data_IF_012039037179
#
_entry.id   IF_012039037179
#
_cell.length_a   1.000
_cell.length_b   1.000
_cell.length_c   1.000
_cell.angle_alpha   90.00
_cell.angle_beta   90.00
_cell.angle_gamma   90.00
#
_symmetry.space_group_name_H-M   'P 1'
#
loop_
_entity.id
_entity.type
_entity.pdbx_description
1 polymer ?
#
# COMPACT_ATOMS: atom_id res chain seq x y z
N UNK A 1 17.83 32.83 5.23
CA UNK A 1 17.91 31.61 5.87
C UNK A 1 19.40 31.18 6.10
N UNK A 2 19.84 30.60 7.48
CA UNK A 2 20.68 30.26 7.58
C UNK A 2 21.01 28.50 6.59
N UNK A 3 22.00 28.17 6.15
CA UNK A 3 22.59 26.92 5.86
C UNK A 3 22.17 25.86 6.67
N UNK A 4 22.81 26.66 8.54
CA UNK A 4 22.32 25.52 9.08
C UNK A 4 21.07 24.92 9.99
N UNK A 5 20.20 25.86 9.63
CA UNK A 5 18.67 25.83 9.70
C UNK A 5 18.05 24.52 9.08
N UNK A 6 18.47 24.87 7.68
CA UNK A 6 17.85 23.77 6.67
C UNK A 6 18.77 22.47 7.41
N UNK A 7 19.52 22.25 7.94
CA UNK A 7 19.99 20.79 8.06
C UNK A 7 19.32 20.26 9.44
N UNK A 8 19.14 21.16 10.43
CA UNK A 8 18.73 20.91 11.64
C UNK A 8 17.16 20.45 11.35
N UNK A 9 16.33 21.29 10.51
CA UNK A 9 15.22 20.92 10.20
C UNK A 9 15.24 19.42 8.99
N UNK A 10 15.72 18.87 8.39
CA UNK A 10 15.81 17.80 7.99
C UNK A 10 16.29 16.83 8.82
N UNK A 11 17.34 16.95 9.61
CA UNK A 11 17.61 15.89 10.97
C UNK A 11 16.10 15.73 11.84
N UNK A 12 15.11 16.34 12.26
CA UNK A 12 13.87 17.02 12.74
C UNK A 12 12.82 16.17 11.99
N UNK A 13 12.70 16.10 10.89
CA UNK A 13 11.64 15.54 9.70
C UNK A 13 11.86 14.01 10.15
N UNK A 14 13.09 13.84 10.02
CA UNK A 14 13.77 12.16 9.45
C UNK A 14 13.72 11.56 11.07
N UNK A 15 14.04 12.24 12.27
CA UNK A 15 13.95 11.76 13.32
C UNK A 15 12.17 11.49 13.63
N UNK A 16 11.72 12.48 13.39
CA UNK A 16 9.85 12.02 13.58
C UNK A 16 9.81 11.01 12.99
N UNK A 17 10.43 10.73 11.36
CA UNK A 17 9.78 9.44 10.61
C UNK A 17 10.17 8.36 11.15
N UNK A 18 11.29 8.29 11.56
CA UNK A 18 11.99 7.10 11.81
C UNK A 18 11.19 6.38 13.62
N UNK A 19 10.73 7.57 14.12
CA UNK A 19 10.32 7.55 15.20
C UNK A 19 11.52 7.34 16.31
N UNK A 20 12.39 7.32 15.89
CA UNK A 20 14.13 7.11 17.07
C UNK A 20 15.71 7.95 16.47
N UNK A 21 16.00 8.06 17.14
CA UNK A 21 17.41 8.91 16.83
C UNK A 21 18.23 8.26 16.17
N UNK A 22 18.69 6.74 16.74
CA UNK A 22 19.54 6.11 15.92
C UNK A 22 19.11 5.20 14.48
N UNK A 23 17.26 5.47 14.59
CA UNK A 23 17.24 5.18 13.05
C UNK A 23 17.44 6.25 12.01
N UNK A 24 17.21 7.50 12.73
CA UNK A 24 17.45 8.79 11.50
C UNK A 24 18.87 9.12 11.49
N UNK A 25 19.76 8.51 12.40
CA UNK A 25 21.19 8.14 12.33
C UNK A 25 21.96 7.47 11.23
N UNK A 26 21.01 6.36 11.33
CA UNK A 26 21.44 5.42 10.25
C UNK A 26 20.87 5.67 8.87
N UNK A 27 19.99 6.67 9.20
CA UNK A 27 19.16 6.79 7.54
C UNK A 27 20.05 7.99 6.54
N UNK A 28 20.38 8.94 8.05
CA UNK A 28 21.49 10.28 7.82
C UNK A 28 22.80 9.86 7.42
N UNK A 29 22.98 9.21 7.96
CA UNK A 29 24.49 8.23 7.45
C UNK A 29 25.64 9.54 8.69
N UNK A 30 25.05 9.93 9.66
CA UNK A 30 25.84 10.64 10.82
C UNK A 30 25.73 9.68 11.99
N UNK A 31 26.40 10.48 12.77
CA UNK A 31 26.68 9.93 14.59
C UNK A 31 25.38 10.52 15.21
N UNK A 32 24.48 9.25 15.85
CA UNK A 32 23.84 9.40 16.65
C UNK A 32 23.48 11.02 17.52
N UNK A 33 24.87 11.48 18.41
CA UNK A 33 25.40 12.67 18.85
C UNK A 33 24.84 13.94 17.86
N UNK A 34 25.15 13.59 16.75
CA UNK A 34 25.05 14.28 15.52
C UNK A 34 23.63 14.90 15.58
N UNK A 35 22.76 14.15 15.63
CA UNK A 35 21.28 14.08 15.16
C UNK A 35 20.94 14.90 17.01
N UNK A 36 21.07 14.12 17.48
CA UNK A 36 20.30 14.72 19.26
C UNK A 36 20.94 15.96 19.31
N UNK A 37 22.27 16.66 18.60
CA UNK A 37 22.24 17.82 18.92
C UNK A 37 22.01 18.78 17.79
N UNK A 38 21.35 18.43 16.73
CA UNK A 38 20.85 19.21 15.96
C UNK A 38 19.36 19.47 15.70
N UNK A 39 18.13 18.42 16.68
CA UNK A 39 17.13 18.61 17.17
C UNK A 39 17.67 19.71 18.85
N UNK A 40 18.18 19.38 19.45
CA UNK A 40 18.42 20.12 20.73
C UNK A 40 18.52 21.31 20.39
N UNK A 41 19.59 22.12 19.22
CA UNK A 41 19.75 23.27 18.71
C UNK A 41 18.67 24.11 18.46
N UNK A 42 18.18 22.98 17.26
CA UNK A 42 16.64 23.45 17.08
C UNK A 42 16.04 24.01 17.73
N UNK A 43 15.44 23.14 18.97
CA UNK A 43 15.03 23.68 20.40
C UNK A 43 15.27 24.40 21.04
N UNK A 44 15.91 24.59 21.47
CA UNK A 44 16.62 25.58 22.34
C UNK A 44 16.51 27.07 21.62
N UNK A 45 16.74 26.77 20.01
CA UNK A 45 16.34 28.52 19.86
C UNK A 45 15.31 28.59 19.20
N UNK A 46 14.47 27.91 18.95
CA UNK A 46 13.03 28.12 19.16
C UNK A 46 12.11 28.60 20.24
N UNK A 47 13.19 27.97 21.34
CA UNK A 47 12.36 28.02 22.66
C UNK A 47 10.99 27.40 23.08
N UNK A 48 11.15 26.36 22.26
CA UNK A 48 9.93 24.95 22.30
C UNK A 48 10.40 23.38 22.35
N UNK A 49 10.07 22.57 22.70
CA UNK A 49 10.00 20.93 22.55
C UNK A 49 9.25 20.87 21.32
N UNK A 50 10.20 20.07 20.36
CA UNK A 50 9.60 19.51 18.80
C UNK A 50 9.44 17.88 18.89
N UNK A 51 9.98 17.42 19.99
CA UNK A 51 9.90 15.87 19.93
C UNK A 51 9.91 15.33 21.92
N UNK A 52 8.60 14.59 21.86
CA UNK A 52 8.52 14.03 23.42
C UNK A 52 9.94 12.82 22.99
N UNK A 53 10.27 12.73 24.18
CA UNK A 53 11.17 11.36 24.39
C UNK A 53 10.79 10.47 25.51
N UNK A 54 10.51 9.42 25.46
CA UNK A 54 10.02 8.27 26.03
C UNK A 54 11.16 7.07 26.05
N UNK A 55 11.96 6.77 27.38
CA UNK A 55 12.31 5.45 26.92
C UNK A 55 12.49 4.39 25.65
N UNK A 56 11.34 4.27 25.40
CA UNK A 56 10.67 3.54 23.92
C UNK A 56 10.54 4.17 22.75
N UNK A 57 10.22 5.43 23.19
CA UNK A 57 9.74 6.28 21.09
C UNK A 57 9.81 7.32 21.68
N UNK A 58 10.08 8.40 20.31
CA UNK A 58 10.45 9.63 20.06
C UNK A 58 8.70 10.08 19.07
N UNK A 59 8.20 10.74 19.66
CA UNK A 59 7.07 11.08 18.76
C UNK A 59 7.24 12.50 18.95
N UNK A 60 6.60 13.50 17.87
CA UNK A 60 6.43 14.99 18.03
C UNK A 60 5.33 15.44 18.76
N UNK A 61 6.23 16.31 19.29
CA UNK A 61 5.18 17.28 20.45
C UNK A 61 3.87 18.07 19.63
N UNK A 62 2.72 18.58 20.18
CA UNK A 62 2.37 19.45 18.98
C UNK A 62 2.31 20.29 18.51
N UNK A 63 3.75 21.54 19.35
CA UNK A 63 4.44 22.02 18.21
C UNK A 63 5.14 21.61 16.93
N UNK A 64 5.62 20.17 17.60
CA UNK A 64 6.43 19.62 16.46
C UNK A 64 5.19 19.26 15.18
N UNK A 65 4.15 18.63 15.32
CA UNK A 65 3.29 18.13 14.48
C UNK A 65 3.06 19.15 13.44
N UNK A 66 3.13 20.32 14.19
CA UNK A 66 2.56 21.74 13.35
C UNK A 66 3.50 22.07 12.75
N UNK A 67 5.02 22.11 13.00
CA UNK A 67 5.75 22.25 12.15
C UNK A 67 6.09 21.37 11.12
N UNK A 68 6.05 20.23 11.52
CA UNK A 68 6.49 18.93 10.34
C UNK A 68 5.30 19.10 9.14
N UNK A 69 4.14 19.51 9.65
CA UNK A 69 3.11 19.57 8.82
C UNK A 69 3.43 20.64 7.62
N UNK A 70 3.91 21.95 7.94
CA UNK A 70 4.97 22.35 6.94
C UNK A 70 5.68 22.25 6.35
N UNK A 71 6.79 21.81 7.17
CA UNK A 71 8.22 21.23 7.10
C UNK A 71 8.26 19.92 5.71
N UNK A 72 7.48 18.94 5.75
CA UNK A 72 7.43 18.27 4.93
C UNK A 72 7.23 18.30 3.15
N UNK A 73 6.14 19.24 2.96
CA UNK A 73 5.89 19.78 1.78
C UNK A 73 7.07 20.72 1.40
N UNK A 74 7.67 21.44 2.19
CA UNK A 74 8.68 22.24 1.66
C UNK A 74 10.18 21.40 1.71
N UNK A 75 10.57 20.95 2.38
CA UNK A 75 11.75 19.55 1.90
C UNK A 75 11.72 18.78 0.91
N UNK A 76 9.92 18.65 0.89
CA UNK A 76 10.13 17.48 -0.77
C UNK A 76 9.91 18.22 -1.80
N UNK A 77 9.21 20.34 -1.75
CA UNK A 77 9.59 21.33 -2.70
C UNK A 77 11.31 21.30 -3.17
N UNK A 78 12.31 21.29 -2.21
CA UNK A 78 13.41 21.30 -2.45
C UNK A 78 14.22 20.20 -2.90
N UNK A 79 13.73 19.02 -2.49
CA UNK A 79 14.23 18.17 -2.90
C UNK A 79 13.71 17.83 -4.86
N UNK A 80 12.44 17.73 -4.70
CA UNK A 80 12.03 17.84 -6.47
C UNK A 80 12.47 19.09 -7.13
N UNK A 81 13.17 20.68 -6.56
CA UNK A 81 13.67 21.59 -7.53
C UNK A 81 15.41 21.17 -7.86
N UNK A 82 16.10 19.93 -6.83
CA UNK A 82 17.14 18.96 -6.91
C UNK A 82 16.89 18.16 -8.34
N UNK A 83 16.52 17.33 -7.88
CA UNK A 83 16.09 16.60 -8.91
C UNK A 83 15.63 16.75 -10.76
N UNK A 84 14.36 18.09 -10.46
CA UNK A 84 14.32 18.75 -11.40
C UNK A 84 15.56 19.19 -12.25
N UNK A 85 16.38 20.04 -11.18
CA UNK A 85 18.00 20.75 -12.24
C UNK A 85 18.84 19.37 -12.28
N UNK A 86 18.57 17.79 -11.81
CA UNK A 86 19.28 16.75 -12.35
C UNK A 86 18.84 16.11 -13.54
N UNK A 87 17.48 16.49 -13.96
CA UNK A 87 16.59 15.91 -14.94
C UNK A 87 17.63 16.66 -15.99
N UNK A 88 18.15 17.79 -16.09
CA UNK A 88 19.30 17.78 -17.46
C UNK A 88 20.62 16.72 -17.64
N UNK A 89 20.40 15.77 -17.05
CA UNK A 89 20.86 14.33 -17.32
C UNK A 89 19.87 13.24 -17.65
N UNK A 90 20.03 12.73 -19.21
CA UNK A 90 18.59 11.83 -19.97
C UNK A 90 18.17 10.50 -19.23
N UNK A 91 17.88 10.54 -17.82
CA UNK A 91 17.73 9.50 -17.12
C UNK A 91 17.19 9.58 -15.49
N UNK A 92 16.19 9.25 -15.58
CA UNK A 92 15.09 9.06 -14.04
C UNK A 92 15.75 8.45 -13.11
N UNK A 93 15.80 9.91 -11.72
CA UNK A 93 16.81 8.60 -10.57
C UNK A 93 16.05 9.58 -9.18
N UNK A 94 16.11 8.97 -8.21
CA UNK A 94 16.11 9.30 -6.95
C UNK A 94 15.20 8.36 -6.34
N UNK A 95 14.57 8.87 -4.94
CA UNK A 95 14.36 8.05 -4.41
C UNK A 95 12.00 7.98 -4.30
N UNK A 96 11.82 6.92 -4.17
CA UNK A 96 9.93 6.94 -4.96
C UNK A 96 9.65 6.10 -3.89
N UNK A 97 8.81 6.81 -3.20
CA UNK A 97 8.22 6.13 -1.78
C UNK A 97 6.80 5.80 -2.43
N UNK A 98 6.34 4.33 -1.73
CA UNK A 98 4.90 3.97 -2.56
C UNK A 98 4.43 3.02 -1.25
N UNK A 99 2.64 3.75 -1.04
CA UNK A 99 1.96 3.12 -0.33
C UNK A 99 1.03 2.05 -1.16
N UNK A 100 1.23 0.40 -0.57
CA UNK A 100 0.71 -0.27 -1.48
C UNK A 100 0.15 -1.31 -0.92
N UNK A 101 -1.26 -2.09 -1.22
CA UNK A 101 -1.73 -2.75 -0.82
C UNK A 101 -1.27 -4.00 -0.98
N UNK A 102 -1.15 -5.31 -0.03
CA UNK A 102 -0.39 -6.83 -0.22
C UNK A 102 -0.74 -7.06 -1.57
N UNK A 103 -2.45 -7.10 -2.07
CA UNK A 103 -2.46 -7.93 -3.24
C UNK A 103 -1.87 -7.47 -4.32
N UNK A 104 -2.27 -5.93 -4.50
CA UNK A 104 -1.57 -5.03 -5.48
C UNK A 104 0.09 -5.37 -5.43
N UNK A 105 1.41 -5.43 -4.61
CA UNK A 105 2.00 -6.07 -4.43
C UNK A 105 2.46 -7.04 -5.42
N UNK A 106 2.01 -8.13 -4.93
CA UNK A 106 1.89 -9.46 -5.18
C UNK A 106 1.24 -9.19 -7.08
N UNK A 107 0.27 -8.53 -7.01
CA UNK A 107 -0.47 -9.56 -8.47
C UNK A 107 -0.17 -8.39 -9.85
N UNK A 108 0.51 -7.67 -9.24
CA UNK A 108 0.77 -6.24 -10.72
C UNK A 108 1.69 -5.74 -10.23
N UNK A 109 2.67 -5.55 -9.22
CA UNK A 109 4.02 -4.72 -9.02
C UNK A 109 5.46 -5.63 -9.19
N UNK A 110 5.00 -7.03 -8.23
CA UNK A 110 6.12 -7.94 -8.13
C UNK A 110 6.63 -8.84 -9.44
N UNK A 111 5.66 -9.01 -10.34
CA UNK A 111 5.95 -9.58 -11.69
C UNK A 111 6.61 -9.05 -12.78
N UNK A 112 6.93 -6.95 -12.40
CA UNK A 112 7.39 -6.08 -13.30
C UNK A 112 8.43 -5.53 -12.62
N UNK A 113 8.88 -5.84 -10.92
CA UNK A 113 9.69 -5.19 -10.03
C UNK A 113 11.14 -5.44 -10.98
N UNK A 114 11.65 -6.70 -11.11
CA UNK A 114 13.11 -6.56 -11.62
C UNK A 114 13.68 -6.18 -13.26
N UNK A 115 12.00 -5.87 -14.10
CA UNK A 115 12.02 -5.13 -14.82
C UNK A 115 12.71 -3.89 -15.27
N UNK A 116 11.94 -2.98 -14.34
CA UNK A 116 11.97 -1.79 -13.70
C UNK A 116 13.24 -1.74 -13.05
N UNK A 117 13.37 -2.11 -11.90
CA UNK A 117 14.78 -1.84 -11.61
C UNK A 117 15.80 -1.68 -12.63
N UNK A 118 15.74 -3.01 -13.84
CA UNK A 118 17.45 -2.76 -14.50
C UNK A 118 16.78 -1.43 -15.50
N UNK A 119 15.45 -1.31 -16.31
CA UNK A 119 15.48 -0.06 -16.84
C UNK A 119 15.50 1.27 -16.16
N UNK A 120 15.37 1.23 -15.06
CA UNK A 120 15.64 2.45 -13.70
C UNK A 120 16.52 2.13 -12.82
N UNK A 121 18.10 1.82 -13.27
CA UNK A 121 18.90 1.77 -12.13
C UNK A 121 19.40 2.90 -11.03
N UNK A 122 18.61 4.03 -11.44
CA UNK A 122 19.46 5.28 -10.46
C UNK A 122 18.40 5.73 -9.32
N UNK A 123 16.83 4.57 -9.69
CA UNK A 123 15.93 5.08 -8.98
C UNK A 123 15.71 3.76 -7.92
N UNK A 124 15.84 4.18 -6.50
CA UNK A 124 15.46 4.01 -5.36
C UNK A 124 14.12 3.58 -4.97
N UNK A 125 13.33 2.65 -5.51
CA UNK A 125 11.51 2.64 -5.10
C UNK A 125 11.60 1.72 -3.81
N UNK A 126 11.14 1.90 -3.13
CA UNK A 126 10.68 2.00 -1.26
C UNK A 126 9.13 1.58 -1.68
N UNK A 127 8.86 0.34 -1.35
CA UNK A 127 7.41 -0.40 -1.44
C UNK A 127 6.86 -0.43 -0.05
N UNK A 128 6.07 0.15 0.87
CA UNK A 128 5.60 -0.17 2.21
C UNK A 128 4.15 -1.29 1.91
N UNK A 129 3.93 -1.95 1.85
CA UNK A 129 2.81 -2.78 2.42
C UNK A 129 1.86 -2.26 3.87
N UNK A 130 0.38 -1.24 2.73
CA UNK A 130 -0.23 -0.98 3.98
C UNK A 130 -1.37 -1.13 3.16
N UNK A 131 -2.45 -1.95 3.59
CA UNK A 131 -3.94 -2.31 3.45
C UNK A 131 -4.80 -1.36 4.25
N UNK A 132 -4.15 -0.20 4.98
CA UNK A 132 -5.42 0.90 5.36
C UNK A 132 -5.28 1.85 4.08
N UNK A 133 -6.34 2.42 4.37
CA UNK A 133 -6.62 3.87 3.69
C UNK A 133 -5.54 4.98 4.57
N UNK A 134 -4.01 5.62 3.92
CA UNK A 134 -3.55 6.37 4.77
C UNK A 134 -3.49 7.32 3.74
N UNK A 135 -3.60 8.27 4.14
CA UNK A 135 -3.10 9.76 2.98
C UNK A 135 -1.77 9.36 2.57
N UNK A 136 -1.62 9.64 0.93
CA UNK A 136 -0.19 9.97 0.55
C UNK A 136 0.48 11.25 1.16
N UNK A 137 -0.12 12.30 0.89
CA UNK A 137 0.84 13.47 1.61
C UNK A 137 1.34 13.27 3.16
N UNK A 138 0.03 12.83 4.65
CA UNK A 138 0.22 12.84 5.61
C UNK A 138 1.19 11.52 5.36
N UNK A 139 1.50 10.63 5.06
CA UNK A 139 2.25 9.42 4.88
C UNK A 139 3.67 9.90 4.13
N UNK A 140 3.43 10.43 3.97
CA UNK A 140 5.30 11.00 3.25
C UNK A 140 5.40 10.15 2.11
N UNK A 141 4.08 9.59 0.89
CA UNK A 141 4.29 8.68 0.18
C UNK A 141 4.31 9.91 -0.82
N UNK A 142 5.15 9.51 -1.89
CA UNK A 142 4.89 9.87 -3.31
C UNK A 142 4.12 9.91 -4.34
N UNK A 143 3.32 8.19 -3.74
CA UNK A 143 2.24 7.73 -4.41
C UNK A 143 1.83 6.67 -3.81
N UNK A 144 0.43 6.41 -3.74
CA UNK A 144 -0.43 5.36 -3.47
C UNK A 144 -1.21 4.07 -4.64
N UNK A 145 -1.04 3.08 -3.98
CA UNK A 145 -1.91 2.32 -5.33
C UNK A 145 -2.78 1.75 -4.47
N UNK A 146 -4.22 1.91 -5.15
CA UNK A 146 -5.22 1.09 -4.87
C UNK A 146 -6.53 0.97 -5.77
N UNK A 147 -7.07 0.05 -5.43
CA UNK A 147 -8.66 -0.40 -6.70
C UNK A 147 -9.36 0.87 -6.63
N UNK A 148 -10.05 0.82 -8.15
CA UNK A 148 -10.39 2.41 -8.91
C UNK A 148 -11.73 2.84 -7.83
N UNK A 149 -12.32 1.93 -7.16
CA UNK A 149 -13.48 2.42 -6.21
C UNK A 149 -12.99 3.44 -5.13
N UNK A 150 -12.02 3.38 -4.67
CA UNK A 150 -11.34 4.43 -3.55
C UNK A 150 -10.85 5.34 -4.10
N UNK A 151 -10.68 6.55 -4.93
CA UNK A 151 -9.99 7.54 -5.25
C UNK A 151 -10.85 8.58 -5.11
N UNK A 152 -10.02 9.62 -4.08
CA UNK A 152 -9.84 11.07 -3.67
C UNK A 152 -10.04 11.99 -4.62
N UNK A 153 -11.20 13.51 -4.66
CA UNK A 153 -11.31 13.82 -5.63
C UNK A 153 -9.90 15.24 -6.57
N UNK A 154 -9.20 15.01 -5.86
CA UNK A 154 -8.15 16.03 -5.88
C UNK A 154 -7.18 15.20 -6.02
N UNK A 155 -6.96 14.36 -6.44
CA UNK A 155 -5.88 13.22 -6.99
C UNK A 155 -5.77 12.49 -8.66
N UNK A 156 -4.69 12.47 -9.29
CA UNK A 156 -4.36 12.25 -10.41
C UNK A 156 -4.51 10.62 -10.40
N UNK A 157 -5.20 9.60 -11.03
CA UNK A 157 -5.48 8.58 -11.33
C UNK A 157 -4.61 7.60 -12.45
N UNK A 158 -3.65 6.57 -12.67
CA UNK A 158 -3.39 6.14 -13.50
C UNK A 158 -3.56 4.07 -13.45
N UNK A 159 -4.17 3.59 -14.31
CA UNK A 159 -4.48 2.22 -13.98
C UNK A 159 -3.28 1.83 -14.83
N UNK A 160 -3.00 0.99 -13.76
CA UNK A 160 -1.39 -0.10 -13.59
C UNK A 160 -1.72 -1.36 -13.41
N UNK A 161 -2.86 -1.82 -13.14
CA UNK A 161 -3.19 -3.53 -13.32
C UNK A 161 -4.29 -3.63 -14.42
N UNK A 162 -4.64 -4.73 -14.98
CA UNK A 162 -5.97 -5.69 -15.60
C UNK A 162 -6.93 -5.62 -14.97
N UNK A 163 -7.88 -5.54 -15.46
CA UNK A 163 -9.61 -5.98 -14.49
C UNK A 163 -8.95 -6.91 -13.67
N UNK A 164 -9.63 -7.14 -12.44
CA UNK A 164 -9.21 -7.56 -11.45
C UNK A 164 -11.09 -8.84 -11.11
N UNK A 165 -11.06 -9.86 -10.51
CA UNK A 165 -12.03 -10.65 -10.68
C UNK A 165 -12.02 -11.33 -9.45
N UNK A 166 -13.20 -11.48 -8.33
CA UNK A 166 -13.52 -12.29 -7.42
C UNK A 166 -13.67 -14.07 -7.89
N UNK A 167 -13.39 -14.81 -6.83
CA UNK A 167 -13.27 -16.33 -6.99
C UNK A 167 -13.60 -16.78 -5.64
N UNK A 168 -15.18 -17.42 -5.79
CA UNK A 168 -15.33 -18.32 -4.44
C UNK A 168 -14.87 -19.86 -5.16
N UNK A 169 -14.39 -20.22 -4.21
CA UNK A 169 -13.60 -21.45 -4.30
C UNK A 169 -13.59 -22.86 -3.07
N UNK A 170 -13.96 -23.82 -3.47
CA UNK A 170 -13.57 -24.92 -2.29
C UNK A 170 -12.82 -26.41 -2.70
N UNK A 171 -12.07 -26.85 -1.69
CA UNK A 171 -11.74 -28.10 -2.25
C UNK A 171 -12.50 -29.69 -2.68
N UNK A 172 -12.85 -30.19 -3.97
CA UNK A 172 -13.65 -31.37 -4.42
C UNK A 172 -13.91 -32.26 -2.72
N UNK A 173 -12.95 -32.02 -2.02
CA UNK A 173 -13.11 -33.35 -0.46
C UNK A 173 -14.07 -32.47 0.34
N UNK A 174 -14.33 -30.86 0.62
CA UNK A 174 -15.32 -30.15 1.16
C UNK A 174 -16.69 -30.45 0.44
N UNK A 175 -16.72 -30.75 -1.08
CA UNK A 175 -17.88 -31.14 -1.76
C UNK A 175 -17.97 -32.49 -1.81
N UNK A 176 -17.23 -32.86 -1.53
CA UNK A 176 -17.85 -34.32 -1.21
C UNK A 176 -19.01 -34.88 0.08
N UNK A 177 -18.69 -33.67 1.07
CA UNK A 177 -19.57 -33.56 2.26
C UNK A 177 -20.66 -32.75 1.98
N UNK A 178 -20.85 -31.80 1.30
CA UNK A 178 -21.35 -30.64 1.07
C UNK A 178 -21.75 -30.34 -0.24
N UNK A 179 -23.14 -29.98 -0.47
CA UNK A 179 -23.39 -29.74 -1.83
C UNK A 179 -22.70 -27.98 -2.37
N UNK A 180 -22.80 -27.99 -3.63
CA UNK A 180 -22.69 -26.47 -4.43
C UNK A 180 -23.34 -25.93 -3.67
N UNK A 181 -23.06 -24.55 -3.42
CA UNK A 181 -24.03 -22.95 -3.26
C UNK A 181 -24.39 -22.99 -5.25
N UNK A 182 -25.55 -22.42 -4.96
CA UNK A 182 -25.73 -21.97 -6.38
C UNK A 182 -26.08 -20.74 -6.45
N UNK A 183 -26.46 -19.59 -4.85
CA UNK A 183 -26.95 -18.47 -5.38
C UNK A 183 -25.83 -17.96 -3.68
N UNK A 184 -25.22 -16.83 -3.60
CA UNK A 184 -24.93 -16.09 -2.17
C UNK A 184 -25.22 -16.47 -1.45
N UNK A 185 -27.08 -16.72 -1.40
CA UNK A 185 -27.36 -17.01 0.19
C UNK A 185 -27.36 -18.43 0.53
N UNK A 186 -27.06 -19.50 -0.11
CA UNK A 186 -26.68 -20.60 0.01
C UNK A 186 -25.45 -20.61 0.86
N UNK A 187 -24.83 -19.44 1.44
CA UNK A 187 -23.23 -19.86 2.08
C UNK A 187 -23.49 -19.75 3.12
N UNK A 188 -24.72 -19.50 4.16
CA UNK A 188 -25.58 -19.41 5.31
C UNK A 188 -25.28 -20.75 5.89
N UNK A 189 -25.31 -21.59 4.74
CA UNK A 189 -24.94 -22.94 5.59
C UNK A 189 -23.77 -23.88 5.04
N UNK A 190 -22.59 -23.02 4.55
CA UNK A 190 -21.29 -23.30 4.54
C UNK A 190 -20.41 -22.59 5.22
N UNK A 191 -19.25 -23.30 5.13
CA UNK A 191 -18.31 -23.28 6.32
C UNK A 191 -17.12 -21.93 5.18
N UNK A 192 -17.03 -20.93 5.61
CA UNK A 192 -16.10 -19.99 4.93
C UNK A 192 -15.03 -19.49 5.52
N UNK A 193 -14.00 -19.41 5.01
CA UNK A 193 -13.18 -18.40 5.47
C UNK A 193 -12.75 -17.14 5.13
N UNK A 194 -12.83 -16.44 6.45
CA UNK A 194 -13.12 -15.09 6.34
C UNK A 194 -11.48 -14.08 6.31
N UNK A 195 -11.91 -13.28 5.77
CA UNK A 195 -10.72 -12.43 5.63
C UNK A 195 -10.87 -10.90 6.47
N UNK A 196 -10.18 -10.39 6.97
CA UNK A 196 -10.04 -9.46 8.26
C UNK A 196 -8.98 -8.41 7.82
N UNK A 197 -9.78 -7.35 7.45
CA UNK A 197 -8.54 -6.13 7.03
C UNK A 197 -7.84 -5.71 8.35
N UNK A 198 -6.57 -5.04 7.80
CA UNK A 198 -6.03 -4.15 8.86
C UNK A 198 -6.57 -3.28 10.18
N UNK A 199 -7.66 -2.63 9.80
CA UNK A 199 -8.79 -2.13 10.40
C UNK A 199 -9.38 -2.58 11.36
N UNK A 200 -9.39 -4.25 11.32
CA UNK A 200 -10.29 -5.12 12.13
C UNK A 200 -11.51 -5.29 11.49
N UNK A 201 -11.83 -4.98 10.38
CA UNK A 201 -12.90 -5.08 9.82
C UNK A 201 -13.37 -6.27 9.18
N UNK A 202 -14.23 -7.14 9.18
CA UNK A 202 -14.19 -8.26 8.40
C UNK A 202 -14.99 -8.04 7.32
N UNK A 203 -14.03 -8.36 5.86
CA UNK A 203 -14.54 -8.37 4.86
C UNK A 203 -16.50 -9.25 4.90
N UNK A 204 -17.08 -8.18 4.14
CA UNK A 204 -18.20 -8.91 3.77
C UNK A 204 -17.97 -9.44 1.95
N UNK A 205 -18.53 -10.59 1.67
CA UNK A 205 -18.03 -11.12 0.57
C UNK A 205 -19.31 -10.32 -0.25
N UNK A 206 -19.02 -9.49 -1.63
CA UNK A 206 -19.83 -8.80 -2.30
C UNK A 206 -20.00 -9.63 -3.84
N UNK A 207 -20.97 -9.77 -3.98
CA UNK A 207 -21.75 -10.28 -5.49
C UNK A 207 -22.28 -9.22 -6.30
N UNK A 208 -22.54 -9.78 -7.35
CA UNK A 208 -23.03 -9.22 -8.34
C UNK A 208 -23.50 -9.56 -9.41
N UNK A 209 -24.93 -9.25 -9.84
CA UNK A 209 -25.75 -10.58 -11.47
C UNK A 209 -26.91 -9.67 -11.88
N UNK A 210 -26.75 -9.27 -13.30
CA UNK A 210 -28.16 -8.88 -13.58
C UNK A 210 -28.04 -7.28 -13.09
N UNK A 211 -27.53 -6.74 -12.51
CA UNK A 211 -28.06 -5.87 -11.54
C UNK A 211 -28.47 -5.57 -10.04
N UNK A 212 -28.65 -7.42 -9.59
CA UNK A 212 -28.88 -7.34 -8.33
C UNK A 212 -27.51 -7.39 -7.57
N UNK A 213 -27.25 -6.42 -6.20
CA UNK A 213 -25.88 -6.68 -5.73
C UNK A 213 -26.35 -7.33 -4.46
N UNK A 214 -25.77 -8.17 -3.67
CA UNK A 214 -25.99 -9.04 -2.56
C UNK A 214 -24.23 -8.97 -1.62
N UNK A 215 -24.73 -8.49 -0.54
CA UNK A 215 -23.74 -8.53 0.52
C UNK A 215 -23.54 -9.88 1.82
N UNK A 216 -22.54 -10.79 1.67
CA UNK A 216 -22.95 -12.01 2.63
C UNK A 216 -21.58 -11.99 3.66
N UNK A 217 -22.43 -11.60 5.36
CA UNK A 217 -21.42 -11.78 6.32
C UNK A 217 -20.94 -13.31 6.68
N UNK A 218 -20.28 -13.62 5.69
CA UNK A 218 -19.91 -14.99 5.80
C UNK A 218 -19.49 -15.27 7.13
N UNK A 219 -19.84 -16.97 7.50
CA UNK A 219 -19.67 -17.47 8.70
C UNK A 219 -18.56 -18.95 8.82
N UNK A 220 -17.94 -19.05 9.62
CA UNK A 220 -16.75 -20.01 9.56
C UNK A 220 -15.94 -20.06 10.68
N UNK A 221 -14.67 -21.10 10.91
CA UNK A 221 -14.08 -21.30 12.07
C UNK A 221 -12.49 -19.97 11.78
N UNK A 222 -12.60 -19.99 10.54
CA UNK A 222 -10.86 -19.39 10.26
C UNK A 222 -11.31 -17.74 9.97
N UNK A 223 -10.39 -17.08 10.50
CA UNK A 223 -10.10 -15.69 10.05
C UNK A 223 -8.73 -15.54 9.50
N UNK A 224 -8.78 -14.94 8.85
CA UNK A 224 -7.40 -14.74 8.27
C UNK A 224 -7.07 -13.64 7.89
N UNK A 225 -5.84 -13.06 7.35
CA UNK A 225 -5.30 -11.24 6.43
C UNK A 225 -4.68 -11.60 5.63
N UNK A 226 -4.42 -12.71 4.91
CA UNK A 226 -3.48 -13.11 3.71
C UNK A 226 -4.17 -13.67 3.00
N UNK A 227 -4.46 -13.31 1.50
CA UNK A 227 -4.91 -14.37 0.69
C UNK A 227 -4.63 -15.54 0.05
N UNK A 228 -3.10 -15.75 0.35
CA UNK A 228 -2.11 -17.18 0.29
C UNK A 228 -2.90 -18.22 1.22
N UNK A 229 -2.63 -17.63 2.38
CA UNK A 229 -3.23 -18.72 3.51
C UNK A 229 -4.37 -19.31 3.35
N UNK A 230 -5.74 -18.20 2.89
CA UNK A 230 -7.34 -18.29 3.07
C UNK A 230 -7.55 -19.36 1.74
N UNK A 231 -6.47 -18.82 0.48
CA UNK A 231 -6.44 -19.70 -0.87
C UNK A 231 -5.42 -21.46 -0.17
N UNK A 232 -4.78 -21.78 0.52
CA UNK A 232 -3.98 -22.62 1.31
C UNK A 232 -5.17 -23.51 1.60
N UNK A 233 -5.54 -22.79 2.93
CA UNK A 233 -7.11 -23.02 3.92
C UNK A 233 -8.17 -24.15 3.11
N UNK A 234 -8.38 -22.75 2.18
CA UNK A 234 -9.25 -23.67 1.01
C UNK A 234 -9.03 -25.23 0.36
N UNK A 235 -7.66 -25.13 -0.28
CA UNK A 235 -7.01 -26.56 -1.13
C UNK A 235 -6.96 -27.59 0.42
N UNK A 236 -6.94 -27.44 1.28
CA UNK A 236 -6.63 -28.42 2.75
C UNK A 236 -8.42 -28.71 2.97
N UNK A 237 -9.36 -28.08 2.48
CA UNK A 237 -10.67 -28.83 2.63
C UNK A 237 -11.01 -27.90 4.09
N UNK A 238 -10.90 -26.77 4.45
CA UNK A 238 -11.25 -26.54 5.74
C UNK A 238 -13.03 -25.24 5.45
N UNK A 239 -13.29 -25.16 4.22
CA UNK A 239 -14.00 -24.42 3.82
C UNK A 239 -14.27 -23.91 2.67
N UNK A 240 -15.28 -22.97 1.82
CA UNK A 240 -15.04 -21.89 1.09
C UNK A 240 -14.68 -20.53 1.40
N UNK A 241 -13.77 -20.26 -0.24
CA UNK A 241 -13.05 -19.18 0.19
C UNK A 241 -13.28 -17.97 -0.59
N UNK A 242 -13.53 -16.71 -0.59
CA UNK A 242 -13.60 -15.59 -1.41
C UNK A 242 -12.18 -14.61 -1.53
N UNK A 243 -11.31 -14.98 -2.67
CA UNK A 243 -10.14 -14.51 -2.69
C UNK A 243 -9.85 -14.03 -4.66
N UNK A 244 -8.97 -13.05 -4.52
CA UNK A 244 -8.95 -12.82 -6.28
C UNK A 244 -8.70 -13.78 -7.30
N UNK A 245 -9.26 -14.36 -8.26
CA UNK A 245 -8.71 -14.86 -9.05
C UNK A 245 -7.27 -15.60 -9.70
N UNK A 246 -6.44 -14.61 -9.27
CA UNK A 246 -5.13 -15.00 -9.65
C UNK A 246 -4.28 -15.48 -8.68
N UNK A 247 -4.81 -15.82 -7.66
CA UNK A 247 -4.93 -16.62 -6.01
C UNK A 247 -4.79 -18.06 -6.62
N UNK A 248 -5.93 -18.12 -7.28
CA UNK A 248 -6.36 -19.38 -7.31
C UNK A 248 -6.17 -20.16 -8.15
N UNK A 249 -5.51 -19.77 -9.37
CA UNK A 249 -5.51 -19.97 -10.83
C UNK A 249 -4.89 -21.27 -11.36
N UNK A 250 -3.54 -21.39 -10.63
CA UNK A 250 -3.37 -22.47 -10.62
C UNK A 250 -4.21 -23.79 -10.03
N UNK A 251 -4.83 -23.85 -8.79
CA UNK A 251 -5.43 -24.81 -7.87
C UNK A 251 -6.70 -24.78 -8.71
N UNK A 252 -7.04 -24.25 -8.97
CA UNK A 252 -8.34 -24.12 -10.43
C UNK A 252 -8.54 -25.40 -11.24
N UNK A 253 -6.75 -24.78 -12.40
CA UNK A 253 -6.51 -25.44 -13.45
C UNK A 253 -6.19 -26.39 -12.94
N UNK A 254 -5.22 -26.90 -11.68
CA UNK A 254 -5.17 -28.53 -11.59
C UNK A 254 -6.14 -29.71 -10.74
N UNK A 255 -7.07 -28.74 -10.32
CA UNK A 255 -8.66 -29.68 -9.86
C UNK A 255 -8.35 -29.61 -8.57
N UNK A 256 -7.37 -28.95 -7.73
CA UNK A 256 -7.31 -29.06 -6.53
C UNK A 256 -8.74 -28.29 -5.62
N UNK A 257 -8.80 -27.04 -6.39
CA UNK A 257 -10.05 -26.57 -6.28
C UNK A 257 -11.40 -26.24 -7.06
N UNK A 258 -12.23 -26.06 -6.84
CA UNK A 258 -13.97 -25.78 -7.92
C UNK A 258 -14.15 -24.70 -7.45
N UNK A 259 -14.44 -24.12 -9.14
CA UNK A 259 -14.89 -22.35 -8.50
C UNK A 259 -16.67 -22.65 -8.21
N UNK A 260 -16.98 -22.00 -7.49
CA UNK A 260 -18.79 -21.97 -7.37
C UNK A 260 -19.39 -20.42 -7.86
N UNK A 261 -20.17 -20.32 -7.86
CA UNK A 261 -20.79 -18.97 -7.77
C UNK A 261 -20.11 -18.01 -9.05
N UNK A 262 -19.71 -18.63 -9.89
CA UNK A 262 -18.66 -17.74 -10.91
C UNK A 262 -19.51 -16.27 -11.82
N UNK A 263 -20.85 -16.73 -11.56
CA UNK A 263 -22.24 -15.42 -12.40
C UNK A 263 -22.35 -14.50 -11.61
N UNK A 264 -21.69 -14.85 -10.32
CA UNK A 264 -21.97 -13.45 -9.31
C UNK A 264 -20.82 -12.81 -8.85
N UNK A 265 -19.81 -13.50 -9.65
CA UNK A 265 -18.34 -13.04 -9.31
C UNK A 265 -18.22 -11.80 -11.04
N UNK A 266 -18.61 -10.80 -11.13
CA UNK A 266 -18.51 -9.72 -12.54
C UNK A 266 -16.67 -9.46 -12.27
N UNK A 267 -16.04 -9.02 -13.33
CA UNK A 267 -14.85 -8.57 -13.29
C UNK A 267 -14.91 -6.75 -13.01
N UNK A 268 -14.19 -6.41 -12.22
CA UNK A 268 -14.07 -4.90 -11.60
C UNK A 268 -13.03 -4.01 -11.95
N UNK A 269 -12.30 -2.70 -12.28
CA UNK A 269 -11.46 -2.25 -12.51
C UNK A 269 -10.16 -2.29 -11.37
N UNK A 270 -9.07 -3.09 -11.88
CA UNK A 270 -8.14 -3.27 -10.85
C UNK A 270 -7.43 -2.18 -10.16
N UNK A 271 -6.33 -2.33 -10.37
CA UNK A 271 -5.45 -1.50 -9.53
C UNK A 271 -5.08 -0.06 -10.42
N UNK A 272 -5.10 0.99 -9.41
CA UNK A 272 -4.69 2.41 -9.92
C UNK A 272 -3.22 3.08 -9.10
N UNK A 273 -1.92 3.65 -9.79
CA UNK A 273 -1.61 4.35 -9.16
C UNK A 273 -1.91 5.68 -8.96
N UNK A 274 -2.06 6.09 -7.70
CA UNK A 274 -3.11 7.63 -7.44
C UNK A 274 -1.65 8.30 -6.62
N UNK A 275 -1.75 9.77 -7.18
CA UNK A 275 -0.99 10.87 -6.47
C UNK A 275 -1.47 12.27 -6.59
N UNK A 276 -0.89 12.86 -5.36
CA UNK A 276 -1.67 14.71 -5.56
C UNK A 276 -1.55 15.08 -6.94
N UNK A 277 -2.46 16.03 -7.60
CA UNK A 277 -3.03 16.52 -8.99
C UNK A 277 -1.68 18.08 -9.17
N UNK A 278 -1.67 18.73 -7.89
CA UNK A 278 -1.13 19.70 -7.84
C UNK A 278 0.20 19.72 -7.73
N UNK A 279 1.09 18.74 -7.48
CA UNK A 279 2.63 18.25 -7.34
C UNK A 279 3.18 18.35 -8.75
N UNK A 280 3.89 19.09 -8.78
CA UNK A 280 4.98 18.81 -9.99
C UNK A 280 5.36 16.75 -9.80
N UNK A 281 5.37 16.17 -11.15
CA UNK A 281 5.47 14.93 -10.98
C UNK A 281 6.93 14.67 -11.29
N UNK A 282 7.48 14.08 -9.94
CA UNK A 282 8.64 13.71 -10.23
C UNK A 282 9.26 12.77 -11.31
N UNK A 283 10.55 12.88 -11.72
CA UNK A 283 11.11 11.51 -13.14
C UNK A 283 10.63 10.76 -12.06
N UNK A 284 11.65 10.22 -11.44
CA UNK A 284 10.96 9.31 -10.47
C UNK A 284 9.74 8.42 -10.74
N UNK A 285 8.78 9.17 -10.03
CA UNK A 285 7.11 9.09 -9.82
C UNK A 285 6.51 8.73 -11.53
N UNK A 286 7.20 9.49 -12.52
CA UNK A 286 6.78 9.50 -14.13
C UNK A 286 7.51 8.37 -14.65
N UNK A 287 8.61 8.12 -14.44
CA UNK A 287 9.23 6.73 -15.12
C UNK A 287 8.28 5.38 -14.19
N UNK A 288 8.14 5.50 -12.90
CA UNK A 288 7.28 4.52 -12.52
C UNK A 288 5.72 4.07 -13.36
N UNK A 289 5.39 5.67 -13.20
CA UNK A 289 3.77 5.47 -14.06
C UNK A 289 3.88 5.22 -15.34
N UNK A 290 4.87 5.46 -15.87
CA UNK A 290 4.94 5.58 -17.28
C UNK A 290 5.29 3.67 -17.54
N UNK A 291 6.02 3.53 -16.85
CA UNK A 291 6.12 1.88 -17.09
C UNK A 291 4.86 0.98 -16.52
N UNK A 292 4.12 1.07 -15.25
CA UNK A 292 3.40 0.62 -15.42
C UNK A 292 2.13 0.69 -15.53
N UNK A 293 1.86 1.79 -16.30
CA UNK A 293 0.53 1.78 -17.03
C UNK A 293 0.17 0.98 -17.96
N UNK A 294 -1.45 0.43 -17.77
CA UNK A 294 -1.40 -0.63 -18.64
C UNK A 294 -2.11 0.84 -19.86
N UNK A 295 -1.17 0.14 -21.21
CA UNK A 295 -2.08 0.70 -22.32
C UNK A 295 -3.33 0.32 -22.72
N UNK A 296 -4.46 1.13 -22.97
CA UNK A 296 -6.06 0.64 -23.47
C UNK A 296 -5.92 0.61 -24.27
#
# INVERSE_FOLDING_TARGET
>A
MNRAHLSQLAVLATVAQCGSFRGAARELAIAPSAVSHAVSSLEARLGVRLLARSTRSVAPTEEGAQLLERLRPALSEIDLALETALEARDRPAGNLRLSVPRTAAHLVLTPRLGAFAKAYPDIVLEILIEDRFTDVVEGGFDAGVRLGESLQRDMIAVRIGPDMRGAVVGAPSYFAAMPRPHHPRDLADHRCIRFRFSSGILYRWEFAKGGEEIEIAAQGPLILDEDHLIAQAAIDGTGLAFVFEPYVRAPLADGRLIRVLEDWCPPFEGFFVYYPSRRQMRPALRAFVDFFKVSG
#
